data_IF_579468582425
#
_entry.id   IF_579468582425
#
_cell.length_a   1.000
_cell.length_b   1.000
_cell.length_c   1.000
_cell.angle_alpha   90.00
_cell.angle_beta   90.00
_cell.angle_gamma   90.00
#
_symmetry.space_group_name_H-M   'P 1'
#
loop_
_entity.id
_entity.type
_entity.pdbx_description
1 polymer ?
#
# COMPACT_ATOMS: atom_id res chain seq x y z
N UNK A 1 7.55 -65.20 28.44
CA UNK A 1 7.09 -64.65 27.36
C UNK A 1 6.83 -63.21 28.17
N UNK A 2 8.20 -62.55 27.21
CA UNK A 2 8.03 -60.99 27.55
C UNK A 2 6.93 -59.95 26.61
N UNK A 3 6.28 -59.46 27.42
CA UNK A 3 5.56 -58.25 26.67
C UNK A 3 6.38 -57.18 26.80
N UNK A 4 6.96 -57.23 25.45
CA UNK A 4 7.23 -55.92 24.93
C UNK A 4 6.35 -54.77 24.53
N UNK A 5 6.52 -53.78 25.43
CA UNK A 5 5.81 -52.62 25.77
C UNK A 5 5.82 -51.59 24.43
N UNK A 6 5.59 -51.20 23.36
CA UNK A 6 5.89 -50.06 22.87
C UNK A 6 5.04 -49.36 23.39
N UNK A 7 5.92 -47.78 23.68
CA UNK A 7 5.81 -46.74 24.21
C UNK A 7 5.75 -46.27 22.71
N UNK A 8 4.71 -45.38 22.16
CA UNK A 8 3.99 -44.32 21.11
C UNK A 8 4.82 -43.25 21.81
N UNK A 9 5.60 -42.69 21.55
CA UNK A 9 5.86 -41.35 21.96
C UNK A 9 5.13 -40.50 20.66
N UNK A 10 4.23 -39.87 21.28
CA UNK A 10 3.73 -39.46 20.20
C UNK A 10 4.30 -37.40 20.40
N UNK A 11 5.28 -37.21 19.28
CA UNK A 11 6.09 -35.83 19.27
C UNK A 11 5.10 -35.26 18.91
N UNK A 12 4.67 -34.04 19.58
CA UNK A 12 3.69 -33.17 19.30
C UNK A 12 4.66 -32.55 17.90
N UNK A 13 3.75 -32.67 16.62
CA UNK A 13 4.28 -31.83 15.72
C UNK A 13 3.87 -30.48 15.84
N UNK A 14 4.98 -29.56 16.02
CA UNK A 14 4.74 -27.99 16.31
C UNK A 14 3.90 -27.29 15.10
N UNK A 15 2.48 -27.48 15.44
CA UNK A 15 1.54 -26.74 14.49
C UNK A 15 2.22 -24.81 14.66
N UNK A 16 2.86 -24.79 13.20
CA UNK A 16 3.08 -23.15 13.15
C UNK A 16 1.71 -22.39 13.57
N UNK A 17 1.76 -22.05 14.62
CA UNK A 17 1.00 -21.06 14.72
C UNK A 17 0.60 -20.13 13.33
N UNK A 18 -0.64 -20.16 12.73
CA UNK A 18 -1.09 -19.39 11.39
C UNK A 18 -2.46 -18.31 11.78
N UNK A 19 -2.57 -17.25 11.14
CA UNK A 19 -2.66 -16.51 11.38
C UNK A 19 -3.67 -16.09 9.61
N UNK A 20 -4.95 -15.99 9.77
CA UNK A 20 -5.89 -15.22 8.65
C UNK A 20 -6.07 -13.90 8.84
N UNK A 21 -5.41 -13.31 7.42
CA UNK A 21 -5.56 -12.04 7.43
C UNK A 21 -5.92 -11.46 5.97
N UNK A 22 -7.08 -10.41 6.28
CA UNK A 22 -7.64 -9.60 5.08
C UNK A 22 -6.63 -8.72 4.72
N UNK A 23 -5.69 -8.98 3.42
CA UNK A 23 -4.81 -7.98 2.98
C UNK A 23 -5.66 -7.42 1.41
N UNK A 24 -5.07 -6.56 1.23
CA UNK A 24 -5.37 -5.71 -0.42
C UNK A 24 -4.56 -5.80 -1.49
N UNK A 25 -4.26 -6.30 -2.55
CA UNK A 25 -3.56 -6.13 -3.40
C UNK A 25 -3.75 -5.45 -4.44
N UNK A 26 -2.96 -3.94 -4.57
CA UNK A 26 -2.56 -2.63 -5.33
C UNK A 26 -1.81 -3.45 -6.51
N UNK A 27 -2.29 -3.70 -7.92
CA UNK A 27 -1.08 -3.73 -8.71
C UNK A 27 -1.89 -3.42 -10.38
N UNK A 28 -1.09 -3.00 -11.32
CA UNK A 28 -1.80 -3.12 -12.68
C UNK A 28 -2.68 -4.08 -12.80
N UNK A 29 -3.38 -3.41 -13.65
CA UNK A 29 -4.35 -4.50 -14.44
C UNK A 29 -3.81 -5.96 -15.19
N UNK A 30 -2.39 -5.37 -16.42
CA UNK A 30 -1.75 -6.28 -16.68
C UNK A 30 -0.53 -6.95 -16.08
N UNK A 31 -0.55 -6.62 -14.62
CA UNK A 31 0.16 -7.51 -13.48
C UNK A 31 -0.16 -8.89 -13.18
N UNK A 32 0.62 -9.69 -12.91
CA UNK A 32 -0.21 -11.60 -12.35
C UNK A 32 -0.71 -10.83 -11.13
N UNK A 33 -2.60 -11.70 -11.23
CA UNK A 33 -3.31 -11.35 -9.90
C UNK A 33 -2.69 -12.40 -8.78
N UNK A 34 -1.57 -12.90 -9.36
CA UNK A 34 -0.10 -13.52 -7.64
C UNK A 34 0.08 -12.96 -7.23
N UNK A 35 -0.51 -12.68 -6.02
CA UNK A 35 0.53 -11.61 -5.27
C UNK A 35 1.88 -12.30 -4.37
N UNK A 36 2.65 -12.87 -5.54
CA UNK A 36 3.91 -13.25 -5.16
C UNK A 36 5.02 -12.22 -5.97
N UNK A 37 5.97 -12.27 -4.68
CA UNK A 37 6.45 -10.94 -4.71
C UNK A 37 5.94 -9.17 -4.50
N UNK A 38 5.10 -9.34 -3.65
CA UNK A 38 4.38 -8.39 -3.76
C UNK A 38 4.32 -7.62 -2.39
N UNK A 39 3.72 -6.64 -2.31
CA UNK A 39 3.87 -5.64 -1.12
C UNK A 39 2.06 -5.51 -0.98
N UNK A 40 1.59 -5.96 -0.14
CA UNK A 40 0.10 -6.25 0.54
C UNK A 40 0.21 -5.60 1.77
N UNK A 41 -0.92 -4.81 1.79
CA UNK A 41 -1.95 -4.23 3.08
C UNK A 41 -2.95 -4.68 3.50
N UNK A 42 -2.78 -4.89 4.80
CA UNK A 42 -4.17 -5.00 5.64
C UNK A 42 -4.88 -3.64 5.30
N UNK A 43 -6.67 -3.26 5.71
CA UNK A 43 -7.04 -2.32 5.31
C UNK A 43 -6.26 -0.85 5.63
N UNK A 44 -5.78 -0.85 7.06
CA UNK A 44 -5.60 0.27 7.63
C UNK A 44 -4.36 0.57 6.75
N UNK A 45 -3.37 -0.39 6.74
CA UNK A 45 -2.45 0.03 6.28
C UNK A 45 -2.34 0.53 4.58
N UNK A 46 -3.02 -0.17 3.57
CA UNK A 46 -3.21 0.71 2.21
C UNK A 46 -3.87 1.56 2.24
N UNK A 47 -5.00 1.80 3.46
CA UNK A 47 -5.58 3.31 3.86
C UNK A 47 -4.52 4.19 4.10
N UNK A 48 -3.60 3.74 4.95
CA UNK A 48 -2.60 4.90 5.01
C UNK A 48 -1.66 5.26 3.77
N UNK A 49 -1.62 4.27 2.56
CA UNK A 49 -0.98 4.28 1.47
C UNK A 49 -1.67 5.51 0.81
N UNK A 50 -3.01 4.95 0.05
CA UNK A 50 -3.66 5.99 -0.34
C UNK A 50 -3.61 7.34 -0.17
N UNK A 51 -4.18 7.40 1.77
CA UNK A 51 -3.83 8.68 1.83
C UNK A 51 -2.45 9.62 1.61
N UNK A 52 -1.35 9.05 2.01
CA UNK A 52 0.12 9.34 1.71
C UNK A 52 0.48 9.57 0.39
N UNK A 53 -0.38 8.59 -0.75
CA UNK A 53 -0.71 8.97 -2.33
C UNK A 53 -1.12 10.39 -2.68
N UNK A 54 -2.13 10.88 -1.83
CA UNK A 54 -2.74 12.07 -2.17
C UNK A 54 -1.84 13.17 -1.13
N UNK A 55 -1.08 12.91 0.07
CA UNK A 55 -0.53 14.31 0.50
C UNK A 55 1.31 14.32 -0.36
N UNK A 56 1.79 13.08 -1.29
CA UNK A 56 2.45 13.21 -2.29
C UNK A 56 2.04 14.36 -3.03
N UNK A 57 1.16 15.01 -3.32
CA UNK A 57 0.78 15.58 -4.41
C UNK A 57 1.25 17.56 -3.56
N UNK A 58 1.24 17.62 -2.37
CA UNK A 58 2.11 18.70 -1.51
C UNK A 58 3.90 18.71 -2.48
N UNK A 59 4.47 17.43 -2.31
CA UNK A 59 6.20 17.92 -2.51
C UNK A 59 6.51 17.60 -3.84
N UNK A 60 5.36 17.37 -4.50
CA UNK A 60 5.57 16.71 -5.99
C UNK A 60 5.15 17.98 -7.13
N UNK A 61 4.44 18.85 -6.17
CA UNK A 61 3.93 19.75 -7.08
C UNK A 61 5.10 20.53 -7.91
N UNK A 62 5.85 20.81 -7.67
CA UNK A 62 7.17 21.39 -8.66
C UNK A 62 8.56 20.32 -8.63
N UNK A 63 9.28 20.06 -9.74
CA UNK A 63 10.47 19.61 -9.64
C UNK A 63 11.25 20.20 -8.74
N UNK A 64 11.39 21.52 -7.71
CA UNK A 64 12.43 22.45 -6.72
C UNK A 64 11.82 21.58 -5.43
N UNK A 65 10.54 21.46 -5.41
CA UNK A 65 10.10 21.06 -4.30
C UNK A 65 10.25 19.76 -3.76
N UNK A 66 10.25 18.77 -5.11
CA UNK A 66 10.89 17.37 -5.13
C UNK A 66 13.04 16.75 -4.36
N UNK A 67 13.42 18.17 -4.95
CA UNK A 67 15.06 17.93 -4.37
C UNK A 67 15.05 17.79 -3.18
N UNK A 68 16.21 17.12 -2.87
CA UNK A 68 16.54 16.44 -1.15
C UNK A 68 15.46 16.05 -0.51
N UNK A 69 14.18 15.52 -0.79
CA UNK A 69 13.32 14.45 -0.24
C UNK A 69 13.71 12.95 -0.33
N UNK A 70 13.53 12.68 1.01
CA UNK A 70 13.81 10.56 0.74
C UNK A 70 13.64 9.78 -0.42
N UNK A 71 14.35 9.19 -0.88
CA UNK A 71 14.10 8.58 -1.96
C UNK A 71 12.28 7.36 -1.84
N UNK A 72 11.81 7.30 -0.67
CA UNK A 72 10.46 6.89 -0.63
C UNK A 72 9.68 7.93 -0.99
N UNK A 73 10.00 9.28 -0.91
CA UNK A 73 8.64 9.87 -1.83
C UNK A 73 9.02 10.17 -2.94
N UNK A 74 8.19 9.14 -4.18
CA UNK A 74 8.43 8.64 -5.28
C UNK A 74 7.39 9.59 -6.27
N UNK A 75 8.04 10.92 -6.09
CA UNK A 75 7.08 11.50 -7.41
C UNK A 75 6.95 10.97 -8.60
N UNK A 76 7.53 9.92 -9.09
CA UNK A 76 7.78 9.34 -10.66
C UNK A 76 7.42 7.46 -10.50
N UNK A 77 7.11 7.08 -8.97
CA UNK A 77 6.72 5.83 -8.88
C UNK A 77 5.02 5.33 -9.90
N UNK A 78 5.57 4.72 -11.22
CA UNK A 78 4.34 4.49 -12.15
C UNK A 78 3.61 4.00 -11.21
N UNK A 79 3.52 3.15 -9.99
CA UNK A 79 1.98 2.32 -9.13
C UNK A 79 1.15 3.32 -8.73
N UNK A 80 2.23 4.51 -8.80
CA UNK A 80 0.72 5.67 -8.16
C UNK A 80 -0.03 6.22 -8.96
N UNK A 81 0.58 5.93 -10.18
CA UNK A 81 0.01 6.61 -11.49
C UNK A 81 -0.22 6.00 -12.81
N UNK A 82 -0.28 4.68 -12.34
CA UNK A 82 -0.86 3.97 -13.80
C UNK A 82 -2.43 4.46 -14.22
N UNK A 83 -2.63 4.33 -14.98
CA UNK A 83 -4.19 4.77 -15.77
C UNK A 83 -5.01 3.30 -15.32
N UNK A 84 -4.33 1.87 -15.31
CA UNK A 84 -5.04 0.97 -15.06
C UNK A 84 -5.10 0.02 -14.20
N UNK A 85 -5.17 0.54 -12.84
CA UNK A 85 -4.88 -0.30 -11.63
C UNK A 85 -5.88 -0.35 -11.42
N UNK A 86 -5.30 -2.26 -10.39
CA UNK A 86 -7.31 -2.56 -9.46
C UNK A 86 -6.86 -3.14 -8.43
N UNK A 87 -7.93 -3.37 -7.69
CA UNK A 87 -7.16 -3.62 -5.80
C UNK A 87 -8.20 -5.11 -5.62
N UNK A 88 -7.21 -6.09 -5.25
CA UNK A 88 -8.25 -7.36 -5.00
C UNK A 88 -7.69 -7.42 -3.54
N UNK A 89 -8.66 -7.72 -3.11
CA UNK A 89 -9.18 -8.45 -1.98
C UNK A 89 -8.99 -9.56 -1.48
N UNK A 90 -7.64 -10.04 -0.84
CA UNK A 90 -7.72 -10.94 -0.55
C UNK A 90 -7.68 -11.87 1.13
N UNK A 91 -8.23 -13.00 1.03
CA UNK A 91 -8.07 -13.88 2.25
C UNK A 91 -6.65 -14.68 2.17
N UNK A 92 -5.60 -14.07 3.63
CA UNK A 92 -4.47 -14.45 3.28
C UNK A 92 -3.98 -15.35 4.39
N UNK A 93 -3.54 -16.87 4.93
CA UNK A 93 -3.13 -17.57 5.52
C UNK A 93 -1.40 -17.20 5.43
N UNK A 94 -1.08 -16.87 6.91
CA UNK A 94 0.39 -17.07 6.99
C UNK A 94 0.90 -17.33 8.59
N UNK A 95 1.73 -17.67 7.89
CA UNK A 95 2.62 -18.68 9.58
C UNK A 95 3.04 -17.50 9.97
N UNK A 96 2.77 -17.34 11.90
CA UNK A 96 2.99 -16.09 12.49
C UNK A 96 4.26 -16.22 13.51
N UNK A 97 4.92 -17.35 12.82
CA UNK A 97 5.55 -17.98 14.17
C UNK A 97 7.06 -17.18 14.32
N UNK A 98 7.92 -16.00 13.60
CA UNK A 98 7.83 -14.80 13.09
C UNK A 98 7.92 -14.49 12.01
N UNK A 99 7.24 -12.94 11.71
CA UNK A 99 7.40 -12.04 10.78
C UNK A 99 8.66 -11.75 10.55
N UNK A 100 9.06 -11.73 9.09
CA UNK A 100 10.69 -11.19 8.57
C UNK A 100 10.38 -9.50 8.69
N UNK A 101 11.74 -8.93 8.42
CA UNK A 101 11.69 -7.64 8.64
C UNK A 101 10.79 -7.65 7.00
N UNK A 102 10.32 -6.36 7.04
CA UNK A 102 9.50 -5.86 5.22
C UNK A 102 10.53 -5.69 4.19
N UNK A 103 10.13 -6.52 3.09
CA UNK A 103 11.12 -5.88 1.83
C UNK A 103 10.41 -5.07 0.88
N UNK A 104 10.52 -4.16 0.01
CA UNK A 104 9.73 -3.35 -0.40
C UNK A 104 9.80 -4.54 -1.88
N UNK A 105 8.68 -4.12 -2.51
CA UNK A 105 8.84 -5.11 -3.62
C UNK A 105 8.28 -3.78 -4.83
N UNK A 106 8.42 -4.03 -6.03
CA UNK A 106 8.30 -3.54 -6.89
C UNK A 106 8.08 -4.01 -7.99
N UNK A 107 7.44 -3.30 -9.36
CA UNK A 107 7.20 -4.31 -10.68
C UNK A 107 8.78 -3.12 -11.44
N UNK A 108 9.22 -4.35 -11.71
CA UNK A 108 11.04 -4.03 -12.64
C UNK A 108 10.51 -2.68 -13.58
N UNK A 109 11.38 -1.99 -13.81
CA UNK A 109 11.28 -1.32 -14.94
C UNK A 109 11.27 -1.76 -15.71
N UNK A 110 10.95 -0.84 -17.24
CA UNK A 110 11.22 -1.16 -18.94
C UNK A 110 12.82 -1.39 -18.96
N UNK A 111 13.54 -0.80 -18.04
CA UNK A 111 14.77 -0.27 -19.17
C UNK A 111 15.62 -2.22 -17.92
N UNK A 112 14.94 -2.92 -17.29
CA UNK A 112 14.87 -3.99 -17.01
C UNK A 112 15.83 -3.54 -15.91
N UNK A 113 15.78 -3.21 -14.99
CA UNK A 113 15.61 -2.49 -13.25
C UNK A 113 15.43 -2.55 -12.51
N UNK A 114 15.17 -3.06 -11.15
CA UNK A 114 14.31 -2.64 -9.42
C UNK A 114 14.06 -0.96 -10.02
N UNK A 115 13.38 -0.51 -9.47
CA UNK A 115 12.76 0.92 -9.96
C UNK A 115 12.95 1.16 -8.26
N UNK A 116 13.83 0.53 -7.15
CA UNK A 116 14.35 0.74 -5.76
C UNK A 116 15.73 0.66 -5.46
N UNK A 117 16.35 -0.15 -6.48
CA UNK A 117 17.56 -0.58 -6.73
C UNK A 117 18.26 -0.85 -7.94
N UNK A 118 18.54 0.36 -8.67
CA UNK A 118 19.09 0.45 -9.65
C UNK A 118 20.26 -1.09 -10.26
N UNK A 119 20.51 -1.21 -9.52
CA UNK A 119 22.01 -2.11 -9.65
C UNK A 119 21.16 -3.47 -9.41
N UNK A 120 20.11 -3.64 -9.63
CA UNK A 120 19.16 -5.05 -9.12
C UNK A 120 18.89 -4.80 -10.82
N UNK A 121 19.36 -5.89 -11.64
CA UNK A 121 18.52 -6.39 -12.71
C UNK A 121 17.43 -7.20 -12.58
N UNK A 122 16.24 -6.98 -13.60
CA UNK A 122 14.74 -7.83 -13.20
C UNK A 122 14.70 -8.10 -14.66
N UNK A 123 13.58 -8.62 -14.93
CA UNK A 123 12.71 -8.77 -15.91
C UNK A 123 11.56 -7.72 -15.72
N UNK A 124 11.43 -7.00 -17.00
CA UNK A 124 10.33 -6.00 -17.47
C UNK A 124 9.14 -6.53 -16.92
N UNK A 125 8.42 -5.64 -16.26
CA UNK A 125 7.06 -5.78 -15.74
C UNK A 125 6.75 -6.79 -14.91
N UNK A 126 7.59 -7.38 -14.48
CA UNK A 126 7.91 -8.79 -13.28
C UNK A 126 7.88 -7.63 -11.98
N UNK A 127 7.39 -8.07 -10.77
CA UNK A 127 7.58 -8.20 -9.60
C UNK A 127 9.18 -8.40 -9.17
N UNK A 128 9.83 -7.44 -8.81
CA UNK A 128 10.89 -7.67 -8.13
C UNK A 128 10.79 -7.16 -6.44
N UNK A 129 11.63 -7.40 -5.62
CA UNK A 129 11.64 -7.43 -4.40
C UNK A 129 13.52 -7.25 -4.19
N UNK A 130 13.70 -6.02 -3.55
CA UNK A 130 14.92 -5.43 -3.00
C UNK A 130 14.98 -6.22 -1.19
N UNK A 131 15.76 -6.65 -1.17
CA UNK A 131 16.38 -7.20 0.23
C UNK A 131 17.85 -6.32 0.22
N UNK A 132 17.37 -6.27 2.16
CA UNK A 132 19.21 -5.71 2.89
C UNK A 132 20.16 -6.38 1.85
N UNK A 133 21.18 -5.25 1.86
CA UNK A 133 22.52 -5.84 1.04
C UNK A 133 22.40 -5.94 -0.64
N UNK A 134 21.06 -5.36 -1.08
CA UNK A 134 21.28 -5.07 -2.53
C UNK A 134 21.24 -7.18 -3.33
N UNK A 135 20.81 -8.15 -2.49
CA UNK A 135 21.08 -9.43 -3.24
C UNK A 135 19.78 -10.01 -3.14
N UNK A 136 19.47 -11.47 -3.70
CA UNK A 136 18.49 -12.03 -3.60
C UNK A 136 17.67 -12.47 -2.58
N UNK A 137 16.49 -12.26 -2.17
CA UNK A 137 15.67 -12.70 -0.79
C UNK A 137 15.72 -13.97 -0.39
N UNK A 138 15.76 -14.47 0.50
CA UNK A 138 16.43 -15.48 1.04
C UNK A 138 15.87 -16.30 2.35
N UNK A 139 15.04 -15.47 2.76
CA UNK A 139 13.73 -15.34 4.47
C UNK A 139 12.08 -15.86 3.59
N UNK A 140 11.80 -17.19 3.83
CA UNK A 140 10.76 -17.28 3.37
C UNK A 140 9.09 -16.79 4.03
N UNK A 141 9.86 -16.42 4.96
CA UNK A 141 9.09 -15.81 6.07
C UNK A 141 8.25 -14.63 5.06
N UNK A 142 6.74 -14.40 5.65
CA UNK A 142 6.01 -12.47 4.79
C UNK A 142 6.76 -11.80 5.92
N UNK A 143 7.74 -10.50 5.78
CA UNK A 143 7.92 -9.67 5.51
C UNK A 143 6.97 -8.44 6.47
N UNK A 144 6.79 -7.83 7.53
CA UNK A 144 6.08 -6.73 7.80
C UNK A 144 6.42 -6.00 8.55
N UNK A 145 6.09 -4.72 8.35
CA UNK A 145 6.34 -3.35 8.66
C UNK A 145 4.92 -2.81 9.00
N UNK A 146 5.25 -2.08 10.53
CA UNK A 146 3.87 -1.08 10.53
C UNK A 146 4.57 0.29 10.13
N UNK A 147 3.61 0.80 9.25
CA UNK A 147 4.39 2.37 8.39
C UNK A 147 4.34 3.41 9.68
N UNK A 148 3.74 3.37 10.89
CA UNK A 148 4.21 3.84 11.65
C UNK A 148 5.34 3.47 12.51
N UNK A 149 6.52 2.87 11.80
CA UNK A 149 7.63 2.29 12.62
C UNK A 149 8.51 3.25 12.29
N UNK A 150 8.30 3.76 11.52
CA UNK A 150 9.27 5.48 10.77
C UNK A 150 8.80 6.62 11.53
N UNK A 151 7.63 6.59 11.65
CA UNK A 151 7.04 7.62 12.77
C UNK A 151 8.18 8.90 13.64
N UNK A 152 8.84 8.26 14.24
CA UNK A 152 9.89 9.45 15.09
C UNK A 152 10.41 9.88 13.84
N UNK A 153 10.71 9.49 12.75
CA UNK A 153 11.72 10.40 11.40
C UNK A 153 11.15 11.44 10.74
N UNK A 154 9.95 11.19 10.63
CA UNK A 154 8.52 11.84 10.02
C UNK A 154 8.45 12.76 11.12
N UNK A 155 8.14 12.58 12.41
CA UNK A 155 7.46 13.93 13.15
C UNK A 155 9.26 14.91 13.77
N UNK A 156 10.11 13.61 13.44
CA UNK A 156 11.29 15.19 13.69
C UNK A 156 11.49 15.59 12.34
N UNK A 157 10.95 15.66 11.30
CA UNK A 157 11.28 16.36 9.49
C UNK A 157 10.01 17.24 9.93
N UNK A 158 8.79 17.20 10.41
CA UNK A 158 7.65 17.99 10.62
C UNK A 158 7.80 19.32 11.64
N UNK A 159 8.83 18.91 12.63
CA UNK A 159 9.06 19.65 13.65
C UNK A 159 10.63 20.56 13.23
N UNK A 160 11.22 20.24 12.22
CA UNK A 160 11.92 20.58 11.67
C UNK A 160 12.50 22.45 11.35
N UNK A 161 12.34 23.56 11.77
CA UNK A 161 12.87 24.21 11.43
C UNK A 161 13.12 24.90 10.04
N UNK A 162 14.15 24.05 9.53
CA UNK A 162 14.27 24.34 8.37
C UNK A 162 14.02 23.18 7.36
N UNK A 163 12.78 22.38 7.22
CA UNK A 163 11.78 22.02 6.65
C UNK A 163 10.79 22.69 6.15
N UNK A 164 10.35 24.34 7.07
CA UNK A 164 9.09 24.84 7.32
C UNK A 164 8.66 25.44 5.74
N UNK A 165 8.36 24.43 4.39
CA UNK A 165 7.82 24.53 3.00
C UNK A 165 7.08 23.81 2.92
N UNK A 166 6.26 23.54 1.85
CA UNK A 166 5.72 22.56 1.53
C UNK A 166 5.91 20.69 1.88
N UNK A 167 7.03 20.37 1.45
CA UNK A 167 7.49 19.64 2.28
C UNK A 167 7.10 18.89 3.66
N UNK A 168 7.45 20.19 4.42
CA UNK A 168 7.11 19.71 6.01
C UNK A 168 5.42 19.33 6.39
N UNK A 169 4.79 20.47 5.15
CA UNK A 169 3.23 19.86 5.41
C UNK A 169 3.04 18.57 5.27
N UNK A 170 3.50 18.04 4.38
CA UNK A 170 3.36 16.40 4.44
C UNK A 170 3.85 15.80 5.05
N UNK A 171 5.35 15.80 5.72
CA UNK A 171 5.66 15.24 6.85
C UNK A 171 4.70 15.41 8.29
N UNK A 172 4.00 16.29 8.54
CA UNK A 172 3.63 16.54 9.56
C UNK A 172 1.70 15.57 9.66
N UNK A 173 1.04 15.85 7.86
CA UNK A 173 -0.16 15.38 7.74
C UNK A 173 0.34 13.74 7.54
N UNK A 174 1.46 13.49 6.97
CA UNK A 174 1.81 11.50 6.65
C UNK A 174 1.98 11.14 8.18
N UNK A 175 2.25 12.08 9.09
CA UNK A 175 2.78 11.45 10.89
C UNK A 175 1.52 11.71 11.30
N UNK A 176 0.75 12.31 11.15
CA UNK A 176 -1.25 12.20 11.80
C UNK A 176 -1.55 10.88 11.21
N UNK A 177 -1.50 10.65 9.98
CA UNK A 177 -2.11 9.65 9.38
C UNK A 177 -1.48 7.89 9.79
N UNK A 178 -0.69 8.28 10.21
CA UNK A 178 0.38 6.73 10.33
C UNK A 178 -0.30 6.85 11.89
N UNK A 179 -0.05 7.79 12.34
CA UNK A 179 -0.46 7.51 14.28
C UNK A 179 -1.61 7.41 14.34
N UNK A 180 -2.68 7.62 13.35
CA UNK A 180 -4.18 7.28 13.51
C UNK A 180 -4.78 6.04 12.77
N UNK A 181 -3.90 5.63 12.01
CA UNK A 181 -4.68 4.29 11.24
C UNK A 181 -3.63 3.07 11.73
N UNK A 182 -2.29 3.22 12.13
CA UNK A 182 -1.91 2.02 12.90
C UNK A 182 -1.77 0.98 12.13
N UNK A 183 -1.86 0.52 10.85
CA UNK A 183 -1.85 -0.35 9.98
C UNK A 183 -0.63 -1.07 9.79
N UNK A 184 -0.90 -2.42 9.09
CA UNK A 184 0.38 -3.03 8.64
C UNK A 184 0.94 -3.03 7.11
N UNK A 185 1.90 -3.23 6.41
CA UNK A 185 2.30 -3.40 5.14
C UNK A 185 2.86 -4.93 5.37
N UNK A 186 2.70 -5.85 3.77
CA UNK A 186 3.24 -7.00 4.26
C UNK A 186 4.25 -7.85 3.24
N UNK A 187 5.28 -7.93 2.95
CA UNK A 187 5.95 -8.26 1.53
C UNK A 187 6.00 -10.05 1.41
N UNK A 188 4.96 -10.41 0.67
CA UNK A 188 4.87 -12.05 0.71
C UNK A 188 5.62 -12.52 -0.27
N UNK A 189 6.63 -12.72 -0.42
CA UNK A 189 7.62 -13.19 -1.52
C UNK A 189 7.79 -15.03 -1.85
N UNK A 190 7.53 -15.04 -3.20
CA UNK A 190 7.53 -16.11 -3.92
C UNK A 190 8.34 -17.54 -3.42
N UNK A 191 9.39 -17.11 -2.91
CA UNK A 191 10.02 -18.56 -2.21
C UNK A 191 9.70 -18.81 -0.74
N UNK A 192 8.52 -18.34 -0.08
CA UNK A 192 7.38 -18.53 0.87
C UNK A 192 5.71 -19.06 0.62
N UNK A 193 5.45 -18.89 -0.66
CA UNK A 193 4.40 -19.29 -1.58
C UNK A 193 4.16 -21.02 -1.14
N UNK A 194 3.08 -21.48 -0.50
CA UNK A 194 2.59 -22.53 0.11
C UNK A 194 3.86 -23.11 1.00
N UNK A 195 3.93 -22.56 1.54
CA UNK A 195 5.13 -22.83 2.57
C UNK A 195 4.86 -22.28 4.21
N UNK A 196 5.02 -20.50 4.05
CA UNK A 196 4.98 -19.59 5.15
C UNK A 196 3.88 -18.90 5.00
N UNK A 197 3.22 -18.58 3.79
CA UNK A 197 1.77 -17.69 3.18
C UNK A 197 1.30 -18.74 2.14
N UNK A 198 -0.07 -18.25 1.87
CA UNK A 198 -0.66 -18.54 0.81
C UNK A 198 -2.27 -17.66 0.83
N UNK A 199 -2.51 -17.49 -0.06
CA UNK A 199 -3.96 -17.05 -0.61
C UNK A 199 -5.13 -18.16 -0.27
N UNK A 200 -5.98 -17.68 0.52
CA UNK A 200 -7.03 -18.61 0.63
C UNK A 200 -8.24 -18.32 -0.16
N UNK A 201 -8.55 -17.08 -0.48
CA UNK A 201 -9.65 -16.43 -1.15
C UNK A 201 -9.27 -15.41 -1.86
N UNK A 202 -9.48 -15.00 -3.02
CA UNK A 202 -9.81 -13.97 -3.51
C UNK A 202 -11.20 -13.32 -3.62
N UNK A 203 -11.60 -12.30 -2.45
CA UNK A 203 -13.18 -12.25 -1.80
C UNK A 203 -13.44 -11.19 -2.81
N UNK A 204 -13.01 -10.19 -3.50
CA UNK A 204 -13.74 -9.43 -4.95
C UNK A 204 -12.08 -8.65 -5.35
N UNK A 205 -12.18 -8.73 -6.77
CA UNK A 205 -11.45 -7.42 -7.90
C UNK A 205 -12.01 -6.38 -7.94
N UNK A 206 -11.75 -4.87 -7.54
CA UNK A 206 -12.17 -3.58 -8.16
C UNK A 206 -11.34 -2.68 -8.97
N UNK A 207 -11.78 -1.78 -9.95
CA UNK A 207 -10.62 -1.25 -10.57
C UNK A 207 -10.37 0.33 -9.41
N UNK A 208 -9.22 0.54 -9.56
CA UNK A 208 -8.69 1.77 -8.75
C UNK A 208 -9.04 2.64 -9.23
N UNK A 209 -9.90 3.05 -10.30
CA UNK A 209 -10.76 4.30 -10.43
C UNK A 209 -12.20 4.15 -10.06
N UNK A 210 -12.71 3.51 -9.96
CA UNK A 210 -13.88 3.07 -8.86
C UNK A 210 -13.95 3.29 -7.54
N UNK A 211 -12.62 2.82 -6.99
CA UNK A 211 -12.21 3.32 -6.08
C UNK A 211 -12.10 4.22 -5.61
N UNK A 212 -11.04 4.88 -6.11
CA UNK A 212 -10.81 6.21 -5.81
C UNK A 212 -12.26 7.65 -6.09
N UNK A 213 -13.06 7.29 -6.67
CA UNK A 213 -14.57 7.97 -7.35
C UNK A 213 -15.18 7.82 -6.02
N UNK A 214 -14.97 6.61 -5.46
CA UNK A 214 -16.25 6.38 -4.10
C UNK A 214 -15.90 6.93 -2.87
N UNK A 215 -14.44 6.27 -2.43
CA UNK A 215 -13.07 6.95 -1.61
C UNK A 215 -13.60 8.47 -1.39
N UNK A 216 -13.27 9.49 -2.53
CA UNK A 216 -13.26 10.62 -3.02
C UNK A 216 -14.22 11.36 -2.46
N UNK A 217 -15.51 10.96 -3.01
CA UNK A 217 -16.69 11.46 -3.17
C UNK A 217 -17.09 11.05 -1.69
N UNK A 218 -16.87 10.68 -0.79
CA UNK A 218 -17.62 9.86 0.44
C UNK A 218 -16.74 11.22 1.12
N UNK A 219 -15.74 11.68 1.18
CA UNK A 219 -14.74 13.04 1.90
C UNK A 219 -14.68 14.11 1.36
N UNK A 220 -15.06 14.56 0.38
CA UNK A 220 -15.44 15.65 -0.49
C UNK A 220 -17.06 15.90 0.18
N UNK A 221 -17.99 15.32 0.34
CA UNK A 221 -19.74 15.21 1.07
C UNK A 221 -18.97 15.54 2.33
N UNK A 222 -17.87 15.56 3.36
CA UNK A 222 -18.14 15.87 4.49
C UNK A 222 -16.93 17.53 4.91
N UNK A 223 -16.55 18.03 3.55
CA UNK A 223 -15.87 18.96 3.86
C UNK A 223 -16.28 20.17 2.87
N UNK A 224 -16.27 21.48 3.20
CA UNK A 224 -16.93 22.65 2.84
C UNK A 224 -15.77 22.78 1.92
N UNK A 225 -14.92 23.02 1.80
CA UNK A 225 -13.30 23.68 1.30
C UNK A 225 -13.35 23.10 -0.25
N UNK A 226 -14.24 21.87 -0.62
CA UNK A 226 -13.76 21.10 -1.75
C UNK A 226 -14.43 21.98 -3.07
N UNK A 227 -15.66 22.85 -3.22
CA UNK A 227 -16.04 23.62 -4.11
C UNK A 227 -15.29 24.72 -4.45
N UNK A 228 -14.80 24.81 -5.95
CA UNK A 228 -13.74 25.50 -6.39
C UNK A 228 -12.08 25.37 -6.65
N UNK A 229 -11.61 23.89 -6.12
CA UNK A 229 -10.59 23.44 -5.98
C UNK A 229 -10.64 21.93 -6.84
N UNK A 230 -10.33 22.40 -7.74
CA UNK A 230 -9.79 21.33 -9.54
C UNK A 230 -8.44 20.21 -8.02
N UNK A 231 -9.12 18.83 -8.55
CA UNK A 231 -8.45 17.75 -8.21
C UNK A 231 -7.04 17.84 -8.77
N UNK A 232 -5.99 17.52 -7.88
CA UNK A 232 -4.98 18.09 -7.49
C UNK A 232 -4.05 19.21 -7.68
N UNK A 233 -5.18 19.93 -7.40
CA UNK A 233 -4.07 21.48 -7.02
C UNK A 233 -3.82 21.39 -5.70
N UNK A 234 -2.85 22.48 -5.31
CA UNK A 234 -2.96 22.60 -3.78
C UNK A 234 -3.90 22.72 -2.46
N UNK A 235 -5.06 23.26 -2.92
CA UNK A 235 -6.11 23.63 -2.30
C UNK A 235 -7.03 22.66 -1.90
N UNK A 236 -7.22 21.60 -3.20
CA UNK A 236 -7.49 20.30 -2.83
C UNK A 236 -7.40 19.78 -2.06
N UNK A 237 -6.11 19.62 -2.09
CA UNK A 237 -5.06 18.49 -0.99
C UNK A 237 -5.15 18.99 0.54
N UNK A 238 -5.23 20.46 0.36
CA UNK A 238 -5.07 21.01 1.84
C UNK A 238 -6.76 20.90 2.52
N UNK A 239 -7.69 20.51 1.52
CA UNK A 239 -9.59 20.59 2.19
C UNK A 239 -9.34 19.12 2.36
N UNK A 240 -8.47 17.78 1.84
CA UNK A 240 -8.70 16.83 2.01
C UNK A 240 -8.54 16.63 3.07
N UNK A 241 -7.03 16.76 3.46
CA UNK A 241 -6.03 17.07 4.80
C UNK A 241 -6.97 17.82 6.04
N UNK A 242 -7.23 18.60 5.83
CA UNK A 242 -8.28 19.18 7.14
C UNK A 242 -9.27 18.43 7.38
N UNK A 243 -10.52 17.91 6.10
CA UNK A 243 -11.61 17.07 6.12
C UNK A 243 -11.19 15.59 7.24
N UNK A 244 -9.54 15.03 6.60
CA UNK A 244 -9.55 13.60 6.91
C UNK A 244 -8.81 13.63 8.05
N UNK A 245 -7.45 14.57 8.33
CA UNK A 245 -6.58 14.72 9.49
C UNK A 245 -6.85 15.81 10.58
N UNK A 246 -7.63 16.77 10.07
CA UNK A 246 -8.11 17.79 11.09
C UNK A 246 -7.39 19.08 10.49
N UNK A 247 -8.05 20.19 10.60
CA UNK A 247 -7.33 21.81 10.47
C UNK A 247 -5.65 22.22 10.82
N UNK A 248 -5.18 21.38 11.58
CA UNK A 248 -3.88 21.97 12.17
C UNK A 248 -2.90 20.50 11.17
N UNK A 249 -3.62 19.68 11.02
CA UNK A 249 -2.61 18.50 10.73
C UNK A 249 -1.76 18.73 9.51
N UNK A 250 -1.65 19.66 8.96
CA UNK A 250 -0.32 20.76 7.98
C UNK A 250 0.44 21.00 8.68
N UNK A 251 0.60 21.80 10.17
CA UNK A 251 1.81 22.30 10.92
C UNK A 251 1.81 21.56 12.41
N UNK A 252 0.83 20.85 12.28
CA UNK A 252 1.49 19.75 13.91
C UNK A 252 1.18 18.38 13.47
N UNK A 253 2.39 17.56 13.75
CA UNK A 253 2.24 16.01 13.70
C UNK A 253 1.29 15.05 14.84
N UNK A 254 0.62 16.06 16.08
CA UNK A 254 -0.28 15.56 17.18
C UNK A 254 -1.67 16.36 16.85
N UNK A 255 -1.77 16.64 16.07
CA UNK A 255 -3.48 17.74 15.50
C UNK A 255 -4.81 16.29 15.22
N UNK A 256 -5.37 17.13 16.28
CA UNK A 256 -6.49 16.46 16.78
C UNK A 256 -7.33 16.59 15.60
N UNK A 257 -8.80 15.69 15.41
CA UNK A 257 -9.96 16.12 14.78
C UNK A 257 -9.91 15.59 13.49
N UNK A 258 -10.71 16.65 12.31
CA UNK A 258 -10.98 15.31 10.83
C UNK A 258 -12.21 14.11 11.19
N UNK A 259 -12.19 13.31 10.23
CA UNK A 259 -12.63 12.38 10.45
C UNK A 259 -11.90 11.11 11.60
N UNK A 260 -12.60 10.10 12.25
CA UNK A 260 -12.33 9.39 12.90
C UNK A 260 -11.36 8.03 11.60
N UNK A 261 -11.08 7.00 12.53
CA UNK A 261 -10.15 6.09 12.28
C UNK A 261 -11.43 5.24 11.41
N UNK A 262 -12.39 4.79 12.22
CA UNK A 262 -13.51 4.12 11.96
C UNK A 262 -14.24 4.82 10.37
N UNK A 263 -14.39 6.34 10.23
CA UNK A 263 -14.94 6.82 8.94
C UNK A 263 -13.89 6.70 8.08
N UNK A 264 -13.00 6.88 8.18
CA UNK A 264 -11.99 6.17 7.27
C UNK A 264 -12.03 5.06 6.61
N UNK A 265 -11.77 4.53 7.50
CA UNK A 265 -11.93 2.79 6.92
C UNK A 265 -13.19 2.11 6.33
N UNK A 266 -14.05 2.80 6.52
CA UNK A 266 -15.60 3.01 6.55
C UNK A 266 -15.61 3.27 4.87
N UNK A 267 -15.12 4.45 5.10
CA UNK A 267 -15.45 5.04 3.17
C UNK A 267 -14.21 4.37 2.54
N UNK A 268 -13.19 3.72 2.94
CA UNK A 268 -12.21 3.06 1.95
C UNK A 268 -12.57 1.64 1.74
N UNK A 269 -13.30 1.37 2.37
CA UNK A 269 -13.65 -0.41 2.15
C UNK A 269 -14.82 -0.29 1.97
N UNK A 270 -15.32 0.99 1.84
CA UNK A 270 -17.37 0.75 0.70
C UNK A 270 -17.27 0.51 -0.46
N UNK A 271 -16.48 0.82 -1.53
CA UNK A 271 -16.01 0.21 -2.92
C UNK A 271 -15.84 -1.30 -2.65
N UNK A 272 -15.48 -1.93 -2.68
CA UNK A 272 -15.76 -3.46 -2.19
C UNK A 272 -17.15 -4.04 -1.67
N UNK A 273 -18.16 -2.99 -1.37
CA UNK A 273 -19.29 -3.45 -1.52
C UNK A 273 -20.22 -3.09 -3.05
N UNK A 274 -19.82 -1.72 -3.40
CA UNK A 274 -20.60 -0.98 -4.17
C UNK A 274 -19.76 -1.17 -5.26
N UNK A 275 -18.90 -0.85 -5.49
CA UNK A 275 -17.73 -1.44 -7.23
C UNK A 275 -17.78 -2.78 -7.82
N UNK A 276 -17.99 -2.59 -9.23
CA UNK A 276 -18.23 -4.19 -9.59
C UNK A 276 -17.62 -4.91 -9.54
N UNK A 277 -17.53 -6.12 -9.37
CA UNK A 277 -16.35 -7.34 -9.13
C UNK A 277 -15.68 -7.56 -11.13
N UNK A 278 -14.67 -7.09 -11.27
CA UNK A 278 -14.01 -6.91 -12.45
C UNK A 278 -13.12 -8.52 -12.83
N UNK A 279 -13.81 -9.58 -11.78
CA UNK A 279 -13.32 -10.65 -12.01
C UNK A 279 -14.14 -11.40 -12.73
N UNK A 280 -15.15 -10.93 -13.17
CA UNK A 280 -16.88 -11.59 -13.75
C UNK A 280 -16.37 -10.83 -14.93
N UNK A 281 -15.98 -10.13 -15.37
CA UNK A 281 -15.80 -9.91 -16.76
C UNK A 281 -14.58 -9.54 -17.43
N UNK A 282 -13.54 -10.24 -16.95
CA UNK A 282 -11.75 -9.96 -17.07
C UNK A 282 -11.59 -10.10 -19.05
N UNK A 283 -12.34 -10.30 -19.86
CA UNK A 283 -12.22 -10.25 -21.56
C UNK A 283 -12.36 -8.73 -21.74
N UNK A 284 -13.85 -7.90 -21.03
CA UNK A 284 -14.03 -7.20 -21.44
C UNK A 284 -13.62 -5.67 -21.41
N UNK A 285 -12.91 -5.28 -20.05
CA UNK A 285 -12.07 -4.29 -19.49
C UNK A 285 -10.98 -4.42 -19.93
N UNK A 286 -10.29 -5.49 -20.05
CA UNK A 286 -9.22 -5.65 -21.47
C UNK A 286 -8.91 -5.56 -22.06
N UNK A 287 -9.94 -5.82 -23.31
CA UNK A 287 -10.45 -4.89 -24.25
C UNK A 287 -10.67 -2.96 -24.31
N UNK A 288 -11.68 -3.05 -23.28
CA UNK A 288 -11.31 -1.25 -23.59
C UNK A 288 -9.93 -1.02 -23.00
N UNK A 289 -8.92 -1.38 -22.42
CA UNK A 289 -8.08 -0.86 -21.57
C UNK A 289 -6.90 -1.11 -22.50
N UNK A 290 -6.97 -1.87 -23.40
CA UNK A 290 -6.06 -2.26 -24.67
C UNK A 290 -6.37 -1.21 -26.46
N UNK A 291 -7.90 -1.12 -26.20
CA UNK A 291 -8.23 -0.11 -26.83
C UNK A 291 -8.24 1.35 -26.44
N UNK A 292 -8.01 2.10 -25.30
CA UNK A 292 -7.49 2.99 -24.75
C UNK A 292 -6.19 3.58 -25.83
N UNK A 293 -5.02 2.00 -25.40
CA UNK A 293 -3.77 2.23 -25.57
C UNK A 293 -3.26 2.37 -27.09
N UNK A 294 -4.03 1.54 -27.80
CA UNK A 294 -3.99 1.89 -29.38
C UNK A 294 -4.47 2.86 -29.97
N UNK A 295 -5.28 3.97 -29.52
CA UNK A 295 -5.52 5.63 -29.56
C UNK A 295 -4.53 6.44 -29.44
N UNK A 296 -3.49 6.07 -28.89
CA UNK A 296 -2.38 6.68 -28.42
C UNK A 296 -0.90 6.56 -29.03
N UNK A 297 -1.36 5.61 -30.24
CA UNK A 297 0.12 5.65 -31.21
C UNK A 297 -0.73 5.53 -32.56
#
# INVERSE_FOLDING_TARGET
>A
MSLLLILLVSLPVSAFATEVVTMYHIHPYTASADPSDTNLGNLDGDLFFDIGELLMLLPCSTQEDAKGLPAFVACSNKEFWGDTSVISKLVVEVTTADYAPYVACNICSMEGTSPLNPDHSCQPGDYVCDCDGGGECSDPRVGRISPGGGIHYFETLCLDPDYRKRPHQFFCAFTVAAKRLKGYWYSTLGIGKDKTWRVLETIKTISKQCHQQSFLSDIEARGDCFEGCPQADPCYVECFIQTTLGSEALDSPTSQGGMSKEELVEAWARPFRECPDIRRGYAMELAKAMSHMLQLF
#
